data_IF_851741426550
#
_entry.id   IF_851741426550
#
_cell.length_a   1.000
_cell.length_b   1.000
_cell.length_c   1.000
_cell.angle_alpha   90.00
_cell.angle_beta   90.00
_cell.angle_gamma   90.00
#
_symmetry.space_group_name_H-M   'P 1'
#
loop_
_entity.id
_entity.type
_entity.pdbx_description
1 polymer ?
#
# COMPACT_ATOMS: atom_id res chain seq x y z
N UNK A 1 0.42 -18.81 -1.12
CA UNK A 1 -0.18 -16.92 -0.65
C UNK A 1 0.27 -16.79 -2.34
N UNK A 2 -0.67 -16.02 -2.99
CA UNK A 2 -0.21 -15.64 -4.23
C UNK A 2 0.47 -14.84 -4.31
N UNK A 3 1.37 -14.36 -5.49
CA UNK A 3 2.69 -13.90 -6.05
C UNK A 3 2.13 -12.74 -5.68
N UNK A 4 0.59 -11.48 -6.43
CA UNK A 4 0.42 -10.16 -6.23
C UNK A 4 0.21 -10.26 -4.32
N UNK A 5 -0.07 -11.28 -3.29
CA UNK A 5 -0.87 -11.11 -2.23
C UNK A 5 0.65 -10.94 -1.55
N UNK A 6 1.65 -11.43 -1.67
CA UNK A 6 3.00 -11.47 -1.49
C UNK A 6 3.87 -10.32 -2.00
N UNK A 7 3.55 -9.65 -2.91
CA UNK A 7 4.33 -8.20 -3.47
C UNK A 7 3.30 -7.32 -2.79
N UNK A 8 2.64 -7.11 -2.27
CA UNK A 8 1.21 -6.41 -0.97
C UNK A 8 2.28 -6.40 -0.19
N UNK A 9 2.33 -7.54 0.73
CA UNK A 9 2.86 -7.87 1.79
C UNK A 9 4.22 -6.81 1.65
N UNK A 10 5.47 -7.35 0.72
CA UNK A 10 6.49 -7.17 0.86
C UNK A 10 6.68 -5.49 1.19
N UNK A 11 5.79 -4.78 0.61
CA UNK A 11 5.95 -3.43 0.38
C UNK A 11 5.35 -2.94 2.33
N UNK A 12 4.10 -3.55 2.14
CA UNK A 12 3.84 -3.19 4.17
C UNK A 12 5.07 -3.47 4.77
N UNK A 13 5.61 -4.63 5.09
CA UNK A 13 6.53 -5.05 5.82
C UNK A 13 7.97 -4.24 5.81
N UNK A 14 8.03 -3.68 4.51
CA UNK A 14 9.51 -3.05 3.96
C UNK A 14 9.13 -1.52 4.61
N UNK A 15 7.59 -0.92 4.43
CA UNK A 15 6.99 0.48 5.14
C UNK A 15 7.15 0.27 6.59
N UNK A 16 6.59 -0.23 7.44
CA UNK A 16 6.85 -0.93 8.96
C UNK A 16 8.18 -0.59 9.16
N UNK A 17 9.03 -0.88 8.56
CA UNK A 17 10.51 -0.52 9.53
C UNK A 17 11.67 0.24 8.63
N UNK A 18 12.16 0.34 9.62
CA UNK A 18 13.75 1.54 9.04
C UNK A 18 14.41 0.86 8.18
N UNK A 19 14.42 -0.58 7.99
CA UNK A 19 15.52 -1.70 7.28
C UNK A 19 15.02 -2.95 7.24
N UNK A 20 14.73 -3.66 6.24
CA UNK A 20 14.17 -4.83 6.12
C UNK A 20 15.05 -5.56 5.20
N UNK A 21 15.89 -6.70 5.70
CA UNK A 21 17.19 -7.47 5.15
C UNK A 21 15.84 -8.31 4.26
N UNK A 22 16.43 -9.02 2.81
CA UNK A 22 16.05 -10.09 2.26
C UNK A 22 15.81 -11.65 3.10
N UNK A 23 16.56 -11.90 4.23
CA UNK A 23 16.54 -12.84 4.85
C UNK A 23 15.51 -12.57 6.02
N UNK A 24 15.15 -11.38 6.62
CA UNK A 24 13.60 -11.26 7.12
C UNK A 24 12.84 -11.31 6.46
N UNK A 25 12.44 -10.98 5.23
CA UNK A 25 11.03 -11.00 4.22
C UNK A 25 11.12 -12.45 3.99
N UNK A 26 11.96 -12.90 3.86
CA UNK A 26 12.09 -14.49 3.09
C UNK A 26 11.37 -15.64 4.54
N UNK A 27 12.06 -15.19 6.00
CA UNK A 27 11.71 -16.02 6.56
C UNK A 27 9.97 -15.56 6.94
N UNK A 28 9.84 -14.29 6.85
CA UNK A 28 8.61 -13.60 7.20
C UNK A 28 7.18 -14.28 6.47
N UNK A 29 7.64 -14.69 4.92
CA UNK A 29 7.07 -14.88 4.48
C UNK A 29 6.78 -16.13 3.53
N UNK A 30 8.05 -17.00 4.19
CA UNK A 30 7.98 -18.10 3.84
C UNK A 30 8.58 -18.46 2.21
N UNK A 31 9.16 -17.76 1.68
CA UNK A 31 9.89 -18.05 0.66
C UNK A 31 11.65 -17.84 0.52
N UNK A 32 12.24 -18.08 -0.34
CA UNK A 32 13.83 -18.25 -0.61
C UNK A 32 13.98 -16.49 -0.63
N UNK A 33 15.50 -16.52 -0.17
CA UNK A 33 15.40 -14.84 -0.58
C UNK A 33 15.82 -14.39 -2.07
N UNK A 34 15.71 -16.08 -3.10
CA UNK A 34 16.20 -15.54 -4.29
C UNK A 34 14.59 -14.93 -4.66
N UNK A 35 13.57 -15.43 -4.24
CA UNK A 35 11.80 -14.86 -4.26
C UNK A 35 12.17 -13.51 -3.98
N UNK A 36 12.70 -12.93 -2.56
CA UNK A 36 12.59 -11.83 -2.27
C UNK A 36 12.83 -11.11 -3.42
N UNK A 37 14.51 -11.13 -3.77
CA UNK A 37 15.44 -10.65 -4.55
C UNK A 37 14.76 -10.26 -6.01
N UNK A 38 13.89 -11.00 -6.67
CA UNK A 38 12.97 -11.10 -7.89
C UNK A 38 11.85 -10.27 -7.42
N UNK A 39 11.21 -10.38 -6.42
CA UNK A 39 10.06 -9.50 -6.17
C UNK A 39 10.46 -8.30 -5.96
N UNK A 40 11.39 -7.71 -5.50
CA UNK A 40 11.94 -6.56 -4.79
C UNK A 40 12.45 -5.64 -6.44
N UNK A 41 12.81 -6.86 -7.23
CA UNK A 41 13.20 -5.95 -8.39
C UNK A 41 11.92 -5.84 -9.05
N UNK A 42 11.01 -6.38 -8.97
CA UNK A 42 9.77 -6.55 -10.25
C UNK A 42 8.99 -5.28 -9.48
N UNK A 43 9.09 -4.71 -8.10
CA UNK A 43 8.13 -3.96 -7.54
C UNK A 43 8.87 -2.47 -8.30
N UNK A 44 10.27 -2.13 -8.02
CA UNK A 44 10.81 -1.00 -8.41
C UNK A 44 10.97 -1.27 -9.91
N UNK A 45 11.17 -2.25 -10.57
CA UNK A 45 10.37 -2.03 -11.96
C UNK A 45 9.28 -1.19 -12.51
N UNK A 46 8.44 -1.81 -11.58
CA UNK A 46 6.48 -1.03 -11.33
C UNK A 46 6.86 0.22 -10.87
N UNK A 47 7.65 0.79 -10.59
CA UNK A 47 8.29 2.54 -9.80
C UNK A 47 7.39 2.41 -8.07
N UNK A 48 7.73 1.31 -7.79
CA UNK A 48 7.36 1.27 -6.07
C UNK A 48 9.12 1.96 -5.82
N UNK A 49 9.17 2.91 -5.25
CA UNK A 49 10.70 3.10 -4.49
C UNK A 49 11.28 2.70 -3.65
N UNK A 50 11.66 1.89 -3.69
CA UNK A 50 12.67 0.23 -2.95
C UNK A 50 14.02 1.22 -3.00
N UNK A 51 14.69 1.31 -2.15
CA UNK A 51 15.82 1.80 -1.91
C UNK A 51 17.00 0.87 -0.97
N UNK A 52 17.98 0.69 -1.64
CA UNK A 52 18.67 -0.43 -0.77
C UNK A 52 19.18 -1.61 -1.56
N UNK A 53 20.07 -2.34 -1.08
CA UNK A 53 21.04 -3.58 -1.88
C UNK A 53 20.53 -4.79 -0.88
N UNK A 54 20.56 -6.16 -1.98
CA UNK A 54 21.03 -7.43 -1.35
C UNK A 54 22.02 -7.35 -0.83
N UNK A 55 21.87 -8.18 0.82
CA UNK A 55 22.79 -7.88 1.79
C UNK A 55 22.40 -6.93 2.60
N UNK A 56 22.43 -6.04 2.36
CA UNK A 56 22.55 -4.92 3.42
C UNK A 56 20.75 -4.34 3.85
N UNK A 57 19.85 -4.57 2.67
CA UNK A 57 18.66 -4.44 3.20
C UNK A 57 17.76 -3.68 2.24
N UNK A 58 16.40 -3.50 2.44
CA UNK A 58 15.57 -2.12 1.88
C UNK A 58 15.12 -1.42 2.81
N UNK A 59 14.59 -0.27 2.15
CA UNK A 59 13.64 0.92 2.94
C UNK A 59 12.80 1.54 1.49
N UNK A 60 11.55 2.08 2.58
CA UNK A 60 11.16 2.91 0.93
C UNK A 60 11.51 4.18 0.94
N UNK A 61 11.63 4.72 -0.46
CA UNK A 61 11.98 5.87 -0.48
C UNK A 61 11.02 7.26 -0.16
N UNK A 62 11.29 8.29 -0.09
CA UNK A 62 10.23 9.42 -0.31
C UNK A 62 9.36 9.11 -1.50
N UNK A 63 8.24 9.94 -1.22
CA UNK A 63 7.22 10.26 -2.45
C UNK A 63 6.49 8.95 -3.39
N UNK A 64 6.75 7.85 -1.64
CA UNK A 64 6.27 6.74 -2.67
C UNK A 64 4.58 6.71 -2.57
N UNK A 65 4.00 6.00 -3.86
CA UNK A 65 2.87 6.22 -4.19
C UNK A 65 1.96 4.16 -3.78
N UNK A 66 1.15 4.45 -3.21
CA UNK A 66 0.62 2.67 -3.08
C UNK A 66 0.43 2.26 -4.60
N UNK A 67 0.60 0.92 -4.88
CA UNK A 67 0.89 0.23 -5.71
C UNK A 67 -0.78 0.18 -5.99
N UNK A 68 -1.29 -0.22 -7.03
CA UNK A 68 -2.48 -0.19 -7.42
C UNK A 68 -3.58 -1.12 -6.61
N UNK A 69 -4.69 -1.22 -6.39
CA UNK A 69 -5.04 -1.54 -5.00
C UNK A 69 -6.60 -1.77 -5.60
N UNK A 70 -7.14 -3.31 -4.81
CA UNK A 70 -8.76 -4.13 -5.38
C UNK A 70 -9.31 -3.62 -4.26
N UNK A 71 -10.12 -2.74 -3.97
CA UNK A 71 -11.25 -2.57 -2.82
C UNK A 71 -12.21 -3.69 -3.51
N UNK A 72 -12.88 -4.73 -2.74
CA UNK A 72 -14.16 -4.84 -2.79
C UNK A 72 -15.54 -3.60 -2.09
N UNK A 73 -16.75 -3.55 -3.37
CA UNK A 73 -17.34 -2.00 -2.76
C UNK A 73 -17.91 -1.96 -1.57
N UNK A 74 -18.22 -3.45 -0.80
CA UNK A 74 -17.73 -3.30 1.23
C UNK A 74 -16.95 -2.42 1.31
N UNK A 75 -16.08 -2.88 1.21
CA UNK A 75 -14.31 -2.33 1.47
C UNK A 75 -14.18 -0.79 1.66
N UNK A 76 -14.54 -0.42 -0.22
CA UNK A 76 -14.62 1.12 -0.33
C UNK A 76 -15.40 1.82 0.39
N UNK A 77 -16.10 1.09 0.70
CA UNK A 77 -17.96 2.04 1.17
C UNK A 77 -17.61 2.32 2.93
N UNK A 78 -16.92 1.41 3.41
CA UNK A 78 -16.42 1.51 4.98
C UNK A 78 -15.17 2.38 4.57
N UNK A 79 -14.37 2.37 4.00
CA UNK A 79 -13.24 3.32 4.00
C UNK A 79 -14.05 5.11 3.77
N UNK A 80 -14.64 4.55 2.90
CA UNK A 80 -15.29 6.10 2.96
C UNK A 80 -16.07 6.78 3.91
N UNK A 81 -17.35 5.82 4.51
CA UNK A 81 -17.61 6.62 6.11
C UNK A 81 -16.24 6.77 7.38
N UNK A 82 -15.60 5.65 7.38
CA UNK A 82 -14.72 5.65 8.06
C UNK A 82 -14.36 7.49 8.16
N UNK A 83 -13.82 7.55 7.16
CA UNK A 83 -12.95 8.69 6.59
C UNK A 83 -13.99 10.34 6.60
N UNK A 84 -15.02 10.52 6.43
CA UNK A 84 -16.23 11.13 6.34
C UNK A 84 -16.36 11.29 8.44
N UNK A 85 -16.38 10.44 8.79
CA UNK A 85 -16.53 10.20 10.03
C UNK A 85 -15.34 11.02 10.89
N UNK A 86 -14.22 10.66 10.71
CA UNK A 86 -12.99 11.38 11.01
C UNK A 86 -12.54 12.91 10.70
N UNK A 87 -13.17 12.99 9.62
CA UNK A 87 -12.42 14.69 8.53
C UNK A 87 -12.41 15.88 9.48
N UNK A 88 -13.61 15.74 10.84
CA UNK A 88 -13.98 16.87 11.06
C UNK A 88 -12.72 17.02 12.82
N UNK A 89 -12.18 15.62 12.51
CA UNK A 89 -10.77 15.96 13.75
C UNK A 89 -9.83 15.78 13.00
N UNK A 90 -9.54 15.75 11.96
CA UNK A 90 -8.16 16.19 11.27
C UNK A 90 -7.80 17.56 11.40
N UNK A 91 -6.35 17.68 11.53
CA UNK A 91 -5.91 19.06 10.90
C UNK A 91 -6.16 19.32 9.71
N UNK A 92 -6.01 20.70 9.28
CA UNK A 92 -6.83 21.06 7.85
C UNK A 92 -5.65 20.41 6.51
N UNK A 93 -4.23 20.01 6.85
CA UNK A 93 -3.43 19.48 6.25
C UNK A 93 -4.19 17.71 5.07
N UNK A 94 -3.96 17.11 6.81
CA UNK A 94 -4.44 15.58 6.40
C UNK A 94 -5.99 16.06 6.43
N UNK A 95 -7.11 16.56 6.28
CA UNK A 95 -8.19 16.78 5.57
C UNK A 95 -8.39 16.90 4.19
N UNK A 96 -7.47 17.72 3.87
CA UNK A 96 -7.24 17.92 2.46
C UNK A 96 -6.79 16.53 2.18
N UNK A 97 -5.64 15.60 2.50
CA UNK A 97 -5.49 14.63 1.50
C UNK A 97 -6.68 13.52 1.67
N UNK A 98 -7.33 12.98 2.83
CA UNK A 98 -8.39 12.26 2.93
C UNK A 98 -9.43 12.49 1.89
N UNK A 99 -10.19 14.46 1.69
CA UNK A 99 -10.82 15.21 0.36
C UNK A 99 -10.26 14.22 -1.27
N UNK A 100 -8.67 14.33 -1.37
CA UNK A 100 -8.27 13.84 -2.47
C UNK A 100 -8.62 12.24 -2.52
N UNK A 101 -8.02 11.34 -1.62
CA UNK A 101 -8.34 10.40 -1.39
C UNK A 101 -9.82 9.94 -1.75
N UNK A 102 -10.69 10.42 -1.00
CA UNK A 102 -12.32 10.63 -1.38
C UNK A 102 -12.11 10.49 -2.44
N UNK A 103 -12.36 11.62 -3.08
CA UNK A 103 -12.42 11.77 -4.77
C UNK A 103 -12.13 10.38 -5.63
N UNK A 104 -10.99 10.03 -5.24
CA UNK A 104 -10.51 8.66 -6.32
C UNK A 104 -11.24 7.68 -5.89
N UNK A 105 -11.79 7.39 -4.69
CA UNK A 105 -12.45 6.29 -4.58
C UNK A 105 -13.68 6.46 -4.98
N UNK A 106 -14.70 7.62 -4.69
CA UNK A 106 -15.92 7.42 -4.98
C UNK A 106 -16.10 7.52 -6.62
N UNK A 107 -15.04 8.32 -7.86
CA UNK A 107 -14.90 8.12 -8.87
C UNK A 107 -14.90 6.72 -9.47
N UNK A 108 -14.46 5.66 -9.11
CA UNK A 108 -14.89 4.58 -9.18
C UNK A 108 -16.03 3.31 -8.93
N UNK A 109 -16.42 4.16 -7.88
CA UNK A 109 -18.10 3.32 -7.06
C UNK A 109 -19.13 3.38 -8.14
N UNK A 110 -19.95 2.43 -8.31
CA UNK A 110 -21.58 2.69 -8.90
C UNK A 110 -22.15 3.89 -8.16
N UNK A 111 -23.10 4.33 -9.13
CA UNK A 111 -23.59 5.58 -8.90
C UNK A 111 -24.30 5.50 -7.29
N UNK A 112 -25.09 4.00 -7.24
CA UNK A 112 -25.88 4.20 -6.48
C UNK A 112 -25.00 3.89 -5.07
N UNK A 113 -23.81 3.31 -5.58
CA UNK A 113 -22.96 3.52 -4.12
C UNK A 113 -22.39 4.59 -3.73
N UNK A 114 -22.27 5.73 -4.51
CA UNK A 114 -21.76 6.86 -4.33
C UNK A 114 -23.13 7.40 -3.19
N UNK A 115 -23.89 7.07 -3.81
CA UNK A 115 -25.31 8.27 -2.87
C UNK A 115 -25.22 7.21 -1.47
N UNK A 116 -24.69 6.35 -1.47
CA UNK A 116 -24.69 5.79 -0.20
C UNK A 116 -23.94 5.93 1.00
N UNK A 117 -22.95 6.41 0.20
CA UNK A 117 -21.25 6.84 0.60
C UNK A 117 -21.64 8.59 1.02
#
# INVERSE_FOLDING_TARGET
MRRADRLFQIVQLIRGRRLSTAAFLAERLEVSQRTIYRDVADLQHQGVPIEGEAGVGYRLGAGFELPPLMFSQGEANALVAAARLAQAWLDPGLAREVEGALGKILSVLPPAARLAA
#
